data_IF_373614286841
#
_entry.id   IF_373614286841
#
_cell.length_a   1.000
_cell.length_b   1.000
_cell.length_c   1.000
_cell.angle_alpha   90.00
_cell.angle_beta   90.00
_cell.angle_gamma   90.00
#
_symmetry.space_group_name_H-M   'P 1'
#
loop_
_entity.id
_entity.type
_entity.pdbx_description
1 polymer ?
#
# COMPACT_ATOMS: atom_id res chain seq x y z
N UNK A 1 -2.92 -0.16 -16.00
CA UNK A 1 -2.16 -0.98 -15.25
C UNK A 1 -1.34 -0.47 -14.66
N UNK A 2 -1.07 1.15 -14.75
CA UNK A 2 0.37 1.75 -14.33
C UNK A 2 -0.35 2.82 -13.28
N UNK A 3 -1.59 2.87 -12.50
CA UNK A 3 -2.46 4.55 -12.20
C UNK A 3 -1.69 3.68 -10.58
N UNK A 4 -1.99 2.61 -10.26
CA UNK A 4 -1.44 2.39 -8.68
C UNK A 4 0.21 2.40 -8.49
N UNK A 5 1.09 1.63 -9.75
CA UNK A 5 2.13 1.76 -9.88
C UNK A 5 2.77 3.33 -9.57
N UNK A 6 2.23 4.10 -10.30
CA UNK A 6 2.36 5.54 -10.56
C UNK A 6 2.32 6.66 -9.07
N UNK A 7 0.84 6.17 -8.58
CA UNK A 7 0.76 6.91 -7.24
C UNK A 7 1.56 6.39 -6.28
N UNK A 8 1.44 5.20 -5.99
CA UNK A 8 2.97 4.28 -5.15
C UNK A 8 4.62 4.98 -5.80
N UNK A 9 4.77 5.05 -6.72
CA UNK A 9 5.96 5.71 -7.09
C UNK A 9 5.90 7.13 -6.55
N UNK A 10 5.57 7.88 -6.47
CA UNK A 10 5.60 9.18 -5.94
C UNK A 10 5.36 9.18 -4.39
N UNK A 11 4.79 8.60 -3.69
CA UNK A 11 5.37 8.19 -2.45
C UNK A 11 6.31 7.83 -2.33
N UNK A 12 6.82 6.88 -3.01
CA UNK A 12 7.99 5.61 -2.08
C UNK A 12 9.34 6.43 -2.72
N UNK A 13 9.19 7.81 -3.54
CA UNK A 13 10.26 8.30 -4.07
C UNK A 13 10.49 9.47 -3.26
N UNK A 14 9.36 9.81 -2.15
CA UNK A 14 9.92 10.85 -1.47
C UNK A 14 9.70 10.32 0.21
N UNK A 15 10.00 9.37 0.64
CA UNK A 15 9.68 8.91 1.78
C UNK A 15 10.85 7.68 2.19
N UNK A 16 11.71 7.60 3.02
CA UNK A 16 12.99 6.72 3.03
C UNK A 16 12.19 5.61 4.05
N UNK A 17 11.68 4.81 3.35
CA UNK A 17 11.46 3.39 4.06
C UNK A 17 12.45 2.60 4.11
N UNK A 18 12.08 1.64 4.76
CA UNK A 18 12.76 0.08 5.20
C UNK A 18 12.58 -0.83 4.05
N UNK A 19 13.60 -2.15 4.57
CA UNK A 19 13.24 -3.21 3.84
C UNK A 19 12.10 -3.63 3.66
N UNK A 20 11.38 -3.82 5.30
CA UNK A 20 9.98 -4.25 5.62
C UNK A 20 8.76 -3.60 5.04
N UNK A 21 9.15 -2.01 4.94
CA UNK A 21 8.31 -1.27 4.62
C UNK A 21 8.08 -1.05 2.92
N UNK A 22 8.88 -1.30 2.53
CA UNK A 22 9.48 -1.19 1.11
C UNK A 22 8.97 -2.68 0.65
N UNK A 23 8.72 -3.57 1.12
CA UNK A 23 8.31 -4.94 0.99
C UNK A 23 6.41 -5.00 0.78
N UNK A 24 6.27 -4.84 1.86
CA UNK A 24 4.75 -4.38 2.46
C UNK A 24 3.62 -3.52 1.39
N UNK A 25 4.89 -2.42 0.83
CA UNK A 25 4.04 -1.58 -0.35
C UNK A 25 3.78 -1.95 -1.59
N UNK A 26 5.07 -2.82 -1.44
CA UNK A 26 4.89 -3.71 -3.48
C UNK A 26 4.12 -4.76 -2.93
N UNK A 27 3.73 -5.40 -2.08
CA UNK A 27 2.44 -6.17 -1.73
C UNK A 27 0.87 -5.28 -1.86
N UNK A 28 1.01 -4.29 -1.51
CA UNK A 28 -0.36 -3.09 -2.01
C UNK A 28 -0.61 -3.01 -3.38
N UNK A 29 1.09 -2.94 -4.05
CA UNK A 29 0.90 -2.70 -5.77
C UNK A 29 0.37 -3.78 -6.33
N UNK A 30 0.95 -4.77 -5.78
CA UNK A 30 0.51 -6.25 -6.69
C UNK A 30 -0.65 -6.68 -6.29
N UNK A 31 -1.78 -6.78 -5.03
CA UNK A 31 -2.69 -6.38 -4.80
C UNK A 31 -3.36 -6.26 -5.46
N UNK A 32 -3.20 -4.62 -5.53
CA UNK A 32 -4.64 -3.76 -6.48
C UNK A 32 -3.98 -3.88 -7.84
N UNK A 33 -2.94 -4.39 -8.49
CA UNK A 33 -2.63 -4.77 -9.87
C UNK A 33 -3.98 -5.79 -10.34
N UNK A 34 -3.58 -7.14 -8.99
CA UNK A 34 -3.96 -8.35 -9.37
C UNK A 34 -6.04 -7.92 -9.46
N UNK A 35 -6.54 -7.05 -8.54
CA UNK A 35 -7.29 -7.15 -7.89
C UNK A 35 -7.78 -6.34 -8.59
N UNK A 36 -7.77 -4.85 -8.57
CA UNK A 36 -7.95 -3.60 -9.13
C UNK A 36 -8.45 -2.88 -8.43
N UNK A 37 -8.61 -3.06 -7.27
CA UNK A 37 -8.98 -2.12 -5.95
C UNK A 37 -9.25 -2.67 -4.63
N UNK A 38 -8.56 -2.87 -3.53
CA UNK A 38 -8.70 -3.08 -2.35
C UNK A 38 -10.02 -2.22 -1.49
N UNK A 39 -10.67 -3.17 -1.46
CA UNK A 39 -11.88 -2.65 -0.82
C UNK A 39 -12.24 -2.37 0.61
N UNK A 40 -11.35 -3.68 1.22
CA UNK A 40 -11.07 -4.08 2.64
C UNK A 40 -9.85 -3.77 3.00
N UNK A 41 -9.79 -3.39 4.39
CA UNK A 41 -8.31 -3.33 4.64
C UNK A 41 -8.15 -4.19 5.62
N UNK A 42 -8.67 -5.19 5.79
CA UNK A 42 -8.86 -6.12 6.57
C UNK A 42 -7.60 -7.16 6.19
N UNK A 43 -7.43 -7.08 4.93
CA UNK A 43 -6.76 -8.16 4.25
C UNK A 43 -5.65 -7.89 4.52
N UNK A 44 -4.87 -6.73 4.72
CA UNK A 44 -3.60 -6.48 5.07
C UNK A 44 -3.10 -6.80 6.39
N UNK A 45 -3.87 -7.53 7.02
CA UNK A 45 -3.79 -8.40 8.62
C UNK A 45 -3.31 -10.17 8.03
N UNK A 46 -3.43 -10.07 6.40
CA UNK A 46 -3.17 -11.68 5.93
C UNK A 46 -1.87 -11.81 5.26
N UNK A 47 -1.06 -13.00 5.36
CA UNK A 47 -0.27 -13.23 4.46
C UNK A 47 -0.81 -13.30 2.91
N UNK A 48 0.02 -12.18 1.92
CA UNK A 48 1.46 -12.47 2.46
C UNK A 48 2.28 -10.70 3.07
N UNK A 49 1.01 -9.93 3.44
CA UNK A 49 1.47 -8.72 3.93
C UNK A 49 2.00 -8.78 5.59
N UNK A 50 1.57 -9.73 6.36
CA UNK A 50 1.75 -10.28 7.49
C UNK A 50 3.14 -11.17 7.39
N UNK A 51 4.27 -11.48 5.89
CA UNK A 51 5.22 -12.23 6.22
C UNK A 51 6.73 -11.89 6.65
N UNK A 52 6.35 -10.23 7.19
CA UNK A 52 7.63 -9.69 7.18
C UNK A 52 7.47 -8.78 8.85
N UNK A 53 6.23 -9.13 9.18
CA UNK A 53 5.32 -8.16 10.41
C UNK A 53 4.45 -8.22 9.85
N UNK A 54 3.59 -7.60 10.86
CA UNK A 54 2.81 -6.75 10.86
C UNK A 54 2.54 -5.50 10.62
N UNK A 55 1.51 -4.83 10.20
CA UNK A 55 1.18 -3.11 9.97
C UNK A 55 1.73 -2.54 11.17
N UNK A 56 1.18 -2.94 11.96
CA UNK A 56 1.99 -2.11 13.01
C UNK A 56 3.43 -2.06 13.99
N UNK A 57 3.64 -3.99 13.37
CA UNK A 57 5.53 -3.71 13.76
C UNK A 57 6.22 -3.30 12.73
N UNK A 58 5.61 -3.16 11.48
CA UNK A 58 6.13 -2.31 10.41
C UNK A 58 6.06 -0.76 10.13
N UNK A 59 5.58 -0.39 10.78
CA UNK A 59 5.10 1.19 10.26
C UNK A 59 4.68 1.78 11.77
N UNK A 60 6.28 1.74 12.74
CA UNK A 60 6.01 2.31 13.89
C UNK A 60 5.79 3.94 13.95
N UNK A 61 6.50 3.99 12.94
CA UNK A 61 5.57 5.89 12.30
C UNK A 61 4.16 5.57 11.88
N UNK A 62 3.03 6.53 12.36
CA UNK A 62 2.21 6.21 12.03
C UNK A 62 2.04 7.34 11.15
N UNK A 63 2.37 8.78 10.71
CA UNK A 63 2.62 9.12 9.70
C UNK A 63 2.47 8.81 8.34
N UNK A 64 3.84 7.33 8.21
CA UNK A 64 4.02 6.58 7.32
C UNK A 64 2.83 5.76 6.64
N UNK A 65 2.39 5.41 7.85
CA UNK A 65 1.42 4.35 7.39
C UNK A 65 -0.15 5.25 7.07
N UNK A 66 -0.22 6.47 7.75
CA UNK A 66 -1.66 7.44 6.93
C UNK A 66 -1.20 7.96 6.27
N UNK A 67 -0.01 8.28 5.27
CA UNK A 67 0.26 8.43 4.22
C UNK A 67 0.08 7.43 3.01
N UNK A 68 0.69 6.61 3.05
CA UNK A 68 0.53 5.02 2.09
C UNK A 68 -0.86 4.39 2.21
N UNK A 69 -2.15 4.86 3.63
CA UNK A 69 -3.44 4.57 3.22
C UNK A 69 -4.59 5.54 2.50
N UNK A 70 -3.71 6.97 2.54
CA UNK A 70 -4.30 7.78 1.41
C UNK A 70 -4.09 7.59 0.33
N UNK A 71 -2.63 6.82 -0.29
CA UNK A 71 -2.27 6.92 -1.59
C UNK A 71 -3.86 5.26 -2.11
N UNK A 72 -3.94 4.30 -1.06
CA UNK A 72 -4.67 3.17 -1.51
C UNK A 72 -6.55 4.25 -1.75
N UNK A 73 -6.65 4.99 -0.75
CA UNK A 73 -7.81 4.87 -1.02
C UNK A 73 -8.10 6.39 -1.99
N UNK A 74 -7.17 6.92 -2.68
CA UNK A 74 -6.96 7.78 -4.06
C UNK A 74 -7.12 6.43 -5.45
N UNK A 75 -6.28 5.87 -5.11
CA UNK A 75 -6.02 4.55 -6.09
C UNK A 75 -7.99 3.97 -6.16
N UNK A 76 -8.47 3.87 -5.12
CA UNK A 76 -9.54 3.01 -5.09
C UNK A 76 -10.59 3.88 -5.58
N UNK A 77 -10.93 5.21 -5.43
CA UNK A 77 -11.62 6.19 -6.12
C UNK A 77 -11.53 6.38 -7.15
N UNK A 78 -9.69 6.43 -8.11
CA UNK A 78 -9.80 6.64 -9.61
C UNK A 78 -10.40 5.03 -10.02
N UNK A 79 -10.43 4.31 -9.36
CA UNK A 79 -10.81 2.97 -10.21
C UNK A 79 -12.47 2.76 -10.12
N UNK A 80 -12.95 3.84 -8.99
CA UNK A 80 -14.62 3.77 -9.45
C UNK A 80 -14.94 4.98 -10.01
N UNK A 81 -14.30 5.78 -10.53
CA UNK A 81 -14.74 6.99 -11.12
C UNK A 81 -14.39 6.78 -12.90
N UNK A 82 -13.40 5.65 -12.83
CA UNK A 82 -13.29 5.14 -14.58
C UNK A 82 -14.59 4.41 -15.13
#
# INVERSE_FOLDING_TARGET
MNAAKAAFSKYLNDVNLDSRQIYFVNQIVEYIVQNGMMKDLSVLQEPPFTDRGSIVEVFTDLSVWMGIRKVIEQVNANAVAA
#
